data_IF_272875706684
#
_entry.id   IF_272875706684
#
_cell.length_a   1.000
_cell.length_b   1.000
_cell.length_c   1.000
_cell.angle_alpha   90.00
_cell.angle_beta   90.00
_cell.angle_gamma   90.00
#
_symmetry.space_group_name_H-M   'P 1'
#
loop_
_entity.id
_entity.type
_entity.pdbx_description
1 polymer ?
#
# COMPACT_ATOMS: atom_id res chain seq x y z
N UNK A 1 17.70 -1.39 -4.62
CA UNK A 1 16.24 -1.36 -3.28
C UNK A 1 15.74 -3.07 -2.65
N UNK A 2 15.92 -3.28 -1.45
CA UNK A 2 15.46 -4.53 -0.99
C UNK A 2 13.97 -4.42 -0.88
N UNK A 3 13.59 -5.97 -1.78
CA UNK A 3 11.69 -6.10 -1.94
C UNK A 3 11.28 -7.40 -1.46
N UNK A 4 10.35 -7.56 -1.10
CA UNK A 4 9.77 -8.97 -1.36
C UNK A 4 9.80 -9.52 -2.24
N UNK A 5 10.03 -10.66 -1.93
CA UNK A 5 10.65 -11.71 -3.42
C UNK A 5 9.61 -12.80 -3.55
N UNK A 6 9.23 -13.31 -2.13
CA UNK A 6 8.56 -14.18 -2.38
C UNK A 6 6.70 -14.01 -3.16
N UNK A 7 6.73 -15.52 -3.28
CA UNK A 7 4.98 -16.00 -4.23
C UNK A 7 4.37 -14.85 -3.48
N UNK A 8 3.51 -14.15 -4.23
CA UNK A 8 2.74 -13.49 -3.72
C UNK A 8 1.41 -13.57 -3.53
N UNK A 9 0.87 -14.68 -4.62
CA UNK A 9 0.07 -15.84 -3.87
C UNK A 9 0.08 -16.57 -3.15
N UNK A 10 0.68 -17.71 -2.54
CA UNK A 10 1.30 -18.75 -1.46
C UNK A 10 1.24 -17.61 -0.25
N UNK A 11 1.79 -16.09 -0.42
CA UNK A 11 1.53 -14.90 0.62
C UNK A 11 0.34 -15.17 0.99
N UNK A 12 -0.83 -14.81 0.18
CA UNK A 12 -2.53 -14.03 0.73
C UNK A 12 -2.76 -15.46 1.34
N UNK A 13 -2.55 -17.14 0.52
CA UNK A 13 -2.69 -18.06 1.03
C UNK A 13 -2.96 -18.24 2.70
N UNK A 14 -1.30 -18.21 2.54
CA UNK A 14 -0.85 -18.52 4.03
C UNK A 14 -1.52 -17.50 5.47
N UNK A 15 -1.55 -16.21 5.12
CA UNK A 15 -2.11 -14.66 5.95
C UNK A 15 -3.89 -15.39 5.83
N UNK A 16 -4.26 -15.74 4.78
CA UNK A 16 -5.76 -15.94 5.08
C UNK A 16 -6.26 -14.87 4.36
N UNK A 17 -5.51 -14.06 3.82
CA UNK A 17 -5.97 -12.83 3.54
C UNK A 17 -5.88 -11.87 1.87
N UNK A 18 -6.28 -11.65 0.91
CA UNK A 18 -5.69 -11.15 -0.07
C UNK A 18 -4.90 -9.70 -0.08
N UNK A 19 -4.24 -9.88 0.65
CA UNK A 19 -3.02 -8.64 0.69
C UNK A 19 -2.41 -8.63 -0.50
N UNK A 20 -2.45 -9.09 -1.79
CA UNK A 20 -2.06 -8.39 -2.93
C UNK A 20 -3.11 -7.84 -4.13
N UNK A 21 -4.26 -7.91 -3.62
CA UNK A 21 -5.59 -6.99 -4.70
C UNK A 21 -5.69 -7.83 -5.74
N UNK A 22 -5.58 -9.30 -5.73
CA UNK A 22 -5.25 -10.02 -7.12
C UNK A 22 -6.30 -10.96 -7.01
N UNK A 23 -7.96 -11.02 -8.50
CA UNK A 23 -8.88 -11.54 -7.84
C UNK A 23 -8.51 -13.17 -7.50
N UNK A 24 -7.43 -13.80 -8.49
CA UNK A 24 -7.39 -15.25 -8.22
C UNK A 24 -6.51 -15.39 -7.04
N UNK A 25 -5.79 -14.63 -6.30
CA UNK A 25 -5.05 -14.99 -5.32
C UNK A 25 -5.55 -15.85 -4.13
N UNK A 26 -6.58 -16.11 -3.89
CA UNK A 26 -7.16 -16.95 -3.21
C UNK A 26 -8.00 -18.34 -3.88
N UNK A 27 -8.11 -18.14 -5.08
CA UNK A 27 -9.07 -19.12 -6.02
C UNK A 27 -8.30 -21.39 -5.47
N UNK A 28 -7.00 -20.98 -4.95
CA UNK A 28 -6.36 -22.39 -4.54
C UNK A 28 -6.18 -22.46 -2.79
N UNK A 29 -7.27 -21.63 -2.35
CA UNK A 29 -7.13 -21.07 -0.75
C UNK A 29 -7.66 -22.46 -0.41
N UNK A 30 -7.32 -24.13 0.49
CA UNK A 30 -7.74 -24.47 1.46
C UNK A 30 -8.14 -24.36 2.80
N UNK A 31 -9.57 -25.06 2.90
CA UNK A 31 -9.92 -24.58 4.49
C UNK A 31 -9.22 -25.05 5.33
N UNK A 32 -8.66 -24.95 6.70
CA UNK A 32 -7.76 -24.96 7.79
C UNK A 32 -6.46 -24.99 7.34
N UNK A 33 -5.56 -24.34 6.15
CA UNK A 33 -4.25 -24.68 5.60
C UNK A 33 -3.77 -23.24 5.64
N UNK A 34 -4.54 -22.55 6.52
CA UNK A 34 -3.94 -21.13 6.37
C UNK A 34 -3.57 -20.24 7.80
N UNK A 35 -2.53 -19.50 8.55
CA UNK A 35 -2.45 -19.58 9.72
C UNK A 35 -3.75 -18.68 10.16
N UNK A 36 -4.36 -18.29 9.62
CA UNK A 36 -5.53 -17.37 10.19
C UNK A 36 -6.65 -18.99 10.75
N UNK A 37 -6.61 -20.20 10.15
CA UNK A 37 -7.84 -21.40 10.62
C UNK A 37 -7.22 -21.61 11.24
N UNK A 38 -5.62 -21.62 12.30
CA UNK A 38 -5.45 -22.60 13.25
C UNK A 38 -5.95 -21.87 14.76
N UNK A 39 -5.73 -22.49 15.73
CA UNK A 39 -6.25 -21.92 16.78
C UNK A 39 -4.80 -21.10 17.24
N UNK A 40 -4.70 -19.62 17.55
CA UNK A 40 -3.70 -19.04 17.93
C UNK A 40 -4.20 -18.52 19.17
N UNK A 41 -2.39 -18.15 19.91
CA UNK A 41 -2.41 -17.54 21.05
C UNK A 41 -2.37 -15.84 20.68
N UNK A 42 -2.47 -15.54 22.17
CA UNK A 42 -2.42 -13.68 21.69
C UNK A 42 -1.67 -12.72 20.91
N UNK A 43 -0.45 -13.92 21.45
CA UNK A 43 0.71 -13.23 20.53
C UNK A 43 0.80 -13.83 18.89
N UNK A 44 0.37 -15.20 18.79
CA UNK A 44 -0.15 -15.44 17.12
C UNK A 44 -1.01 -14.54 16.87
N UNK A 45 -1.94 -14.02 17.62
CA UNK A 45 -2.65 -13.13 16.79
C UNK A 45 -2.24 -11.39 15.92
N UNK A 46 -1.75 -11.25 17.40
CA UNK A 46 -0.91 -9.85 17.05
C UNK A 46 0.35 -10.16 15.56
N UNK A 47 1.06 -11.15 15.56
CA UNK A 47 1.97 -11.62 14.47
C UNK A 47 1.23 -11.71 13.60
N UNK A 48 0.39 -12.38 13.25
CA UNK A 48 -0.72 -12.26 12.44
C UNK A 48 -1.30 -11.06 11.30
N UNK A 49 -1.40 -9.92 12.03
CA UNK A 49 -2.03 -8.92 11.45
C UNK A 49 -1.13 -8.19 11.45
N UNK A 50 0.19 -8.04 12.21
CA UNK A 50 1.44 -7.29 11.65
C UNK A 50 2.05 -7.80 10.42
N UNK A 51 1.88 -8.96 10.24
CA UNK A 51 1.95 -10.39 8.72
C UNK A 51 1.39 -9.35 8.12
N UNK A 52 0.16 -9.28 7.64
CA UNK A 52 -1.02 -8.56 6.89
C UNK A 52 -0.99 -7.76 6.52
N UNK A 53 -0.67 -6.34 7.64
CA UNK A 53 -0.61 -5.38 7.35
C UNK A 53 1.06 -5.40 6.36
N UNK A 54 1.89 -5.64 6.68
CA UNK A 54 2.93 -5.30 6.06
C UNK A 54 3.53 -5.95 5.08
N UNK A 55 2.39 -7.11 4.13
CA UNK A 55 2.20 -7.58 3.41
C UNK A 55 1.40 -7.10 2.45
N UNK A 56 0.51 -6.19 2.89
CA UNK A 56 -0.32 -5.30 2.17
C UNK A 56 0.26 -4.10 1.36
N UNK A 57 1.06 -4.09 2.24
CA UNK A 57 2.04 -2.31 1.60
C UNK A 57 3.19 -3.05 1.00
N UNK A 58 3.76 -4.63 1.44
CA UNK A 58 5.02 -4.87 0.60
C UNK A 58 6.09 -3.99 0.96
N UNK A 59 6.28 -3.88 2.73
CA UNK A 59 7.09 -3.08 3.30
C UNK A 59 8.06 -4.23 3.98
N UNK A 60 9.10 -3.87 3.58
CA UNK A 60 10.83 -4.73 4.97
C UNK A 60 10.18 -4.78 6.06
N UNK A 61 9.95 -5.70 7.27
CA UNK A 61 10.43 -5.69 8.68
C UNK A 61 11.12 -5.05 9.31
N UNK A 62 12.77 -4.24 8.90
CA UNK A 62 13.01 -3.19 9.21
C UNK A 62 12.47 -2.18 9.28
N UNK A 63 11.75 -1.47 7.59
CA UNK A 63 11.46 -0.55 7.21
C UNK A 63 10.11 -0.09 7.88
N UNK A 64 9.50 -1.39 8.43
CA UNK A 64 7.92 -1.24 9.04
C UNK A 64 7.85 -0.64 10.45
N UNK A 65 8.60 -1.74 11.39
CA UNK A 65 9.53 -1.23 12.84
C UNK A 65 9.40 0.10 12.67
N UNK A 66 9.94 0.67 11.58
CA UNK A 66 10.66 2.18 11.78
C UNK A 66 8.79 3.40 11.46
N UNK A 67 8.31 2.55 10.64
CA UNK A 67 7.22 2.88 11.07
C UNK A 67 6.36 3.25 11.88
N UNK A 68 6.52 2.45 12.72
CA UNK A 68 5.32 2.04 13.59
C UNK A 68 6.54 3.03 15.10
N UNK A 69 7.90 2.78 15.50
CA UNK A 69 8.65 3.98 15.68
C UNK A 69 8.33 5.47 15.61
N UNK A 70 8.36 5.90 14.59
CA UNK A 70 7.33 7.09 14.00
C UNK A 70 6.03 7.40 14.48
N UNK A 71 5.21 6.63 14.13
CA UNK A 71 3.62 6.67 14.78
C UNK A 71 3.49 6.96 16.43
N UNK A 72 4.25 6.48 16.97
CA UNK A 72 4.46 6.34 18.56
C UNK A 72 4.46 7.84 18.84
N UNK A 73 5.37 8.72 17.85
CA UNK A 73 6.18 9.59 18.51
C UNK A 73 4.81 11.11 17.94
N UNK A 74 3.43 10.56 17.44
CA UNK A 74 2.64 11.29 17.28
C UNK A 74 1.46 11.58 18.10
N UNK A 75 0.67 12.76 17.98
CA UNK A 75 -0.32 13.11 18.93
C UNK A 75 -1.85 12.11 18.95
N UNK A 76 -1.64 11.72 17.28
CA UNK A 76 -3.12 10.82 17.28
C UNK A 76 -2.42 9.67 17.82
N UNK A 77 -3.84 8.75 17.76
CA UNK A 77 -3.58 7.18 17.83
C UNK A 77 -2.81 6.56 17.00
N UNK A 78 -1.61 6.01 17.94
CA UNK A 78 -0.39 4.81 16.88
C UNK A 78 -0.90 4.26 15.15
N UNK A 79 -2.39 3.57 16.04
CA UNK A 79 -2.26 2.98 14.72
C UNK A 79 -3.33 3.58 13.48
N UNK A 80 -4.02 5.02 13.66
CA UNK A 80 -4.18 5.77 12.31
C UNK A 80 -3.33 6.32 12.16
N UNK A 81 -1.85 6.96 13.14
CA UNK A 81 -0.85 7.75 12.41
C UNK A 81 -0.06 6.32 11.56
N UNK A 82 0.18 5.20 11.74
CA UNK A 82 0.86 4.38 10.86
C UNK A 82 0.42 3.82 9.90
N UNK A 83 -0.83 3.96 10.01
CA UNK A 83 -2.16 3.35 8.57
C UNK A 83 -1.48 5.26 7.69
N UNK A 84 -1.97 6.33 8.05
CA UNK A 84 -1.67 6.87 7.00
C UNK A 84 -0.21 7.07 6.65
N UNK A 85 0.46 7.04 7.28
CA UNK A 85 2.12 6.94 7.26
C UNK A 85 2.07 5.87 6.04
N UNK A 86 1.77 4.41 6.04
CA UNK A 86 1.72 3.59 4.86
C UNK A 86 0.76 4.32 3.56
N UNK A 87 -0.67 4.30 3.65
CA UNK A 87 -0.84 5.14 2.74
C UNK A 87 -0.52 6.34 2.16
N UNK A 88 0.19 7.30 2.67
CA UNK A 88 0.58 8.38 1.91
C UNK A 88 2.30 8.02 1.35
N UNK A 89 2.36 6.82 1.07
CA UNK A 89 3.80 6.78 0.00
C UNK A 89 3.68 6.90 -0.91
N UNK A 90 4.71 6.93 -1.85
CA UNK A 90 4.59 7.31 -3.06
C UNK A 90 3.80 5.78 -3.77
N UNK A 91 4.31 4.86 -3.92
CA UNK A 91 4.37 3.48 -4.19
C UNK A 91 2.75 3.14 -4.28
N UNK A 92 2.20 3.35 -2.97
CA UNK A 92 0.80 3.28 -2.78
C UNK A 92 -0.11 4.14 -3.42
N UNK A 93 0.16 5.28 -3.48
CA UNK A 93 -0.26 6.25 -3.80
C UNK A 93 -0.65 6.26 -5.38
N UNK A 94 0.66 6.00 -6.22
CA UNK A 94 0.53 5.68 -7.61
C UNK A 94 -0.33 4.41 -7.77
N UNK A 95 -0.61 3.47 -6.74
CA UNK A 95 -1.65 2.45 -6.93
C UNK A 95 -2.80 3.05 -6.79
N UNK A 96 -3.22 3.65 -5.93
CA UNK A 96 -4.19 4.10 -5.33
C UNK A 96 -4.93 4.86 -6.58
N UNK A 97 -4.24 5.94 -7.31
CA UNK A 97 -4.50 6.67 -8.13
C UNK A 97 -4.99 5.90 -9.49
N UNK A 98 -4.35 4.34 -9.76
CA UNK A 98 -4.78 3.56 -10.60
C UNK A 98 -3.62 4.11 -12.20
N UNK A 99 -2.59 4.58 -11.33
CA UNK A 99 -1.41 4.39 -12.84
C UNK A 99 -0.79 2.93 -13.14
N UNK A 100 -0.86 2.09 -12.00
CA UNK A 100 -0.67 0.72 -11.76
C UNK A 100 -1.59 -0.20 -11.24
N UNK A 101 -1.71 -1.46 -11.61
CA UNK A 101 -2.29 -2.51 -11.57
C UNK A 101 -2.19 -3.18 -10.35
N UNK A 102 -0.44 -3.11 -9.61
CA UNK A 102 -0.50 -3.47 -8.41
C UNK A 102 0.79 -2.82 -7.36
N UNK A 103 0.80 -2.52 -6.39
CA UNK A 103 2.11 -2.07 -5.42
C UNK A 103 3.60 -2.65 -6.32
N UNK A 104 3.31 -3.72 -6.60
CA UNK A 104 4.91 -4.26 -6.82
C UNK A 104 4.90 -2.90 -8.32
N UNK A 105 3.85 -3.44 -8.74
CA UNK A 105 4.14 -2.39 -10.51
C UNK A 105 4.09 -0.96 -10.46
N UNK A 106 3.69 -0.32 -9.15
CA UNK A 106 3.66 0.99 -8.77
C UNK A 106 5.49 1.67 -8.60
N UNK A 107 5.64 0.43 -7.51
CA UNK A 107 7.18 0.74 -6.93
C UNK A 107 7.81 0.41 -8.18
N UNK A 108 8.03 -0.42 -8.96
CA UNK A 108 8.54 -0.81 -10.48
C UNK A 108 8.70 0.74 -11.02
N UNK A 109 7.51 1.42 -11.24
CA UNK A 109 7.54 2.48 -12.06
C UNK A 109 7.84 3.81 -10.94
N UNK A 110 8.09 4.12 -10.14
CA UNK A 110 8.53 5.18 -9.50
C UNK A 110 10.04 4.59 -9.60
N UNK A 111 10.52 3.59 -9.31
CA UNK A 111 12.12 3.37 -9.32
C UNK A 111 12.92 3.58 -10.95
N UNK A 112 12.55 2.99 -11.82
CA UNK A 112 12.38 3.49 -12.85
C UNK A 112 12.30 4.83 -13.61
N UNK A 113 11.53 5.92 -12.20
CA UNK A 113 11.20 7.07 -12.63
C UNK A 113 10.45 7.53 -13.97
N UNK A 114 9.11 7.05 -13.71
CA UNK A 114 8.39 6.80 -14.45
C UNK A 114 7.68 8.27 -13.75
N UNK A 115 7.44 7.96 -12.71
CA UNK A 115 6.72 9.25 -11.49
C UNK A 115 7.27 10.50 -11.30
N UNK A 116 6.31 11.16 -11.48
CA UNK A 116 6.72 13.05 -11.04
C UNK A 116 6.36 13.11 -9.65
N UNK A 117 6.42 14.04 -8.83
CA UNK A 117 6.09 14.70 -8.15
C UNK A 117 6.13 15.87 -7.94
N UNK A 118 5.20 17.26 -8.37
CA UNK A 118 5.82 18.52 -8.37
C UNK A 118 6.43 18.69 -9.39
N UNK A 119 6.30 18.10 -10.87
CA UNK A 119 6.76 18.22 -11.91
C UNK A 119 8.72 17.31 -11.93
N UNK A 120 9.12 17.19 -10.46
CA UNK A 120 10.32 16.27 -10.23
C UNK A 120 10.28 15.07 -10.08
N UNK A 121 11.20 14.45 -10.83
CA UNK A 121 11.81 12.56 -10.89
C UNK A 121 11.89 12.46 -9.37
N UNK A 122 10.82 11.99 -8.57
CA UNK A 122 10.81 11.08 -7.66
C UNK A 122 11.41 9.37 -7.66
N UNK A 123 12.76 8.97 -7.66
CA UNK A 123 12.61 7.38 -7.66
C UNK A 123 12.51 6.26 -6.07
N UNK A 124 12.21 7.01 -4.93
CA UNK A 124 12.28 6.25 -3.75
C UNK A 124 10.42 6.34 -3.59
N UNK A 125 10.54 4.41 -3.82
CA UNK A 125 9.25 3.78 -3.53
C UNK A 125 8.29 4.72 -2.17
N UNK A 126 9.62 4.20 -1.36
CA UNK A 126 8.73 4.99 0.24
C UNK A 126 8.88 6.11 0.37
N UNK A 127 9.01 7.62 -0.69
CA UNK A 127 8.79 9.07 -0.45
C UNK A 127 7.57 9.44 0.36
N UNK A 128 7.45 9.89 1.46
CA UNK A 128 5.79 10.27 1.93
C UNK A 128 5.54 11.32 1.44
N UNK A 129 4.54 11.68 0.36
CA UNK A 129 4.16 12.47 -0.27
C UNK A 129 2.90 13.41 0.66
N UNK A 130 3.06 14.61 0.94
CA UNK A 130 2.75 15.46 1.37
C UNK A 130 1.06 15.94 0.95
N UNK A 131 0.25 16.49 1.80
CA UNK A 131 -0.88 17.27 1.24
C UNK A 131 -0.73 18.11 -0.03
N UNK A 132 -1.05 18.58 -1.08
CA UNK A 132 -1.29 19.16 -2.48
C UNK A 132 -0.23 18.76 -2.92
N UNK A 133 0.57 17.98 -2.46
CA UNK A 133 1.74 17.36 -4.05
C UNK A 133 1.36 16.94 -5.13
N UNK A 134 1.62 17.24 -5.97
CA UNK A 134 0.95 16.87 -7.51
C UNK A 134 1.68 15.60 -7.90
N UNK A 135 0.92 14.37 -7.96
CA UNK A 135 1.48 13.20 -8.24
C UNK A 135 1.19 13.16 -10.15
N UNK A 136 1.80 12.68 -11.06
CA UNK A 136 2.41 12.69 -11.89
C UNK A 136 2.77 11.98 -12.93
N UNK A 137 2.13 11.16 -14.38
CA UNK A 137 3.08 10.14 -15.45
C UNK A 137 4.29 11.30 -15.92
N UNK A 138 5.16 10.60 -15.91
CA UNK A 138 6.48 11.50 -16.87
C UNK A 138 5.93 11.38 -18.52
N UNK A 139 5.81 12.60 -18.84
CA UNK A 139 5.56 12.95 -20.32
C UNK A 139 6.10 11.65 -21.83
N UNK A 140 7.40 11.09 -21.32
CA UNK A 140 7.66 10.46 -22.07
C UNK A 140 6.71 9.05 -22.19
N UNK A 141 6.37 8.60 -20.62
CA UNK A 141 5.89 7.28 -20.47
C UNK A 141 4.78 7.37 -20.78
N UNK A 142 3.82 8.61 -20.60
CA UNK A 142 2.31 8.66 -21.19
C UNK A 142 1.96 8.08 -22.46
N UNK A 143 2.97 7.64 -23.50
CA UNK A 143 2.80 6.86 -24.99
C UNK A 143 2.63 5.18 -24.82
N UNK A 144 3.16 5.45 -23.72
CA UNK A 144 2.61 3.58 -23.15
C UNK A 144 1.31 3.38 -22.92
N UNK A 145 0.25 2.36 -23.64
CA UNK A 145 -0.57 2.01 -24.06
C UNK A 145 -0.92 1.42 -22.75
N UNK A 146 -0.23 0.56 -22.09
CA UNK A 146 0.11 -0.43 -20.78
C UNK A 146 -0.27 0.92 -19.60
N UNK A 147 -0.04 2.07 -19.52
CA UNK A 147 -0.39 2.80 -18.53
C UNK A 147 -1.26 3.90 -18.63
N UNK A 148 -2.07 3.87 -19.49
CA UNK A 148 -2.84 4.87 -20.30
C UNK A 148 -4.39 3.63 -20.19
N UNK A 149 -4.42 2.29 -20.08
CA UNK A 149 -5.49 1.41 -20.11
C UNK A 149 -5.03 1.45 -18.41
N UNK A 150 -4.67 1.27 -18.18
CA UNK A 150 -4.74 0.76 -16.19
C UNK A 150 -5.11 2.11 -15.85
N UNK A 151 -4.85 3.63 -16.27
CA UNK A 151 -4.97 4.33 -15.85
C UNK A 151 -6.66 4.77 -15.90
N UNK A 152 -7.21 4.61 -17.45
CA UNK A 152 -8.59 4.57 -17.48
C UNK A 152 -9.46 4.00 -16.82
N UNK A 153 -9.26 2.43 -17.00
CA UNK A 153 -10.44 1.37 -16.52
C UNK A 153 -10.10 1.44 -14.92
N UNK A 154 -9.09 2.25 -14.12
CA UNK A 154 -9.43 2.10 -12.51
C UNK A 154 -9.94 3.86 -12.72
N UNK A 155 -11.02 4.33 -13.09
CA UNK A 155 -11.51 5.50 -12.63
C UNK A 155 -12.52 5.57 -12.00
N UNK A 156 -13.35 4.28 -11.64
CA UNK A 156 -14.20 3.59 -10.31
C UNK A 156 -13.44 3.82 -9.05
N UNK A 157 -11.95 3.68 -8.80
CA UNK A 157 -12.10 3.56 -7.45
C UNK A 157 -11.27 5.14 -7.01
N UNK A 158 -12.46 5.91 -6.74
CA UNK A 158 -12.70 7.00 -6.34
C UNK A 158 -12.21 7.27 -4.52
N UNK A 159 -11.19 6.77 -4.15
CA UNK A 159 -10.37 7.31 -2.36
C UNK A 159 -10.66 8.88 -2.12
N UNK A 160 -11.40 9.12 -1.05
CA UNK A 160 -11.91 10.65 -0.80
C UNK A 160 -10.92 11.44 -1.10
N UNK A 161 -9.61 11.18 -0.35
CA UNK A 161 -8.41 11.83 0.16
C UNK A 161 -7.79 12.32 -1.34
N UNK A 162 -7.96 11.59 -2.50
CA UNK A 162 -7.56 11.72 -3.44
C UNK A 162 -8.23 12.31 -4.98
N UNK A 163 -7.61 13.59 -5.25
CA UNK A 163 -8.62 13.87 -6.52
C UNK A 163 -7.55 13.47 -8.02
N UNK A 164 -8.43 12.92 -8.90
CA UNK A 164 -7.47 12.51 -10.22
C UNK A 164 -8.04 13.42 -11.31
N UNK A 165 -6.11 13.79 -11.37
CA UNK A 165 -6.93 13.91 -13.35
C UNK A 165 -6.51 13.64 -14.37
N UNK A 166 -7.65 13.31 -14.75
CA UNK A 166 -7.46 12.16 -16.38
C UNK A 166 -6.55 12.85 -17.59
N UNK A 167 -6.75 13.91 -17.65
CA UNK A 167 -6.23 14.53 -19.10
C UNK A 167 -4.73 14.95 -18.81
N UNK A 168 -4.12 14.75 -17.37
CA UNK A 168 -2.73 15.33 -17.14
C UNK A 168 -2.59 13.79 -16.97
N UNK A 169 -2.85 12.54 -16.59
CA UNK A 169 -2.39 11.50 -16.12
C UNK A 169 -1.91 12.11 -14.81
N UNK A 170 -2.93 12.50 -13.81
CA UNK A 170 -1.94 13.22 -12.44
C UNK A 170 -3.11 12.91 -11.39
N UNK A 171 -2.81 12.90 -10.14
CA UNK A 171 -3.79 13.15 -9.15
C UNK A 171 -2.98 14.04 -8.03
N UNK A 172 -3.49 14.01 -6.98
CA UNK A 172 -3.05 14.93 -5.94
C UNK A 172 -3.79 14.54 -4.72
N UNK A 173 -2.79 14.55 -3.60
CA UNK A 173 -3.09 14.64 -2.28
C UNK A 173 -3.86 15.49 -1.79
N UNK A 174 -5.30 15.39 -1.29
CA UNK A 174 -5.86 16.70 -0.84
C UNK A 174 -5.95 16.39 0.51
N UNK A 175 -5.96 15.31 1.34
CA UNK A 175 -6.17 15.42 2.64
C UNK A 175 -5.43 14.11 3.17
N UNK A 176 -5.04 13.84 4.55
CA UNK A 176 -4.57 12.46 4.87
C UNK A 176 -5.88 11.75 5.22
N UNK A 177 -5.78 10.20 4.67
CA UNK A 177 -6.74 9.01 4.78
C UNK A 177 -7.34 9.05 5.77
N UNK A 178 -8.79 9.07 6.04
CA UNK A 178 -9.15 8.16 7.67
C UNK A 178 -9.54 6.82 7.33
N UNK A 179 -9.18 6.41 8.36
CA UNK A 179 -9.33 4.65 8.96
C UNK A 179 -9.94 4.46 8.21
N UNK A 180 -11.36 4.45 7.81
CA UNK A 180 -12.65 3.89 7.64
C UNK A 180 -12.67 4.13 6.01
N UNK A 181 -11.99 4.94 5.35
CA UNK A 181 -11.38 5.04 4.08
C UNK A 181 -10.73 4.52 3.43
N UNK A 182 -9.85 3.84 4.28
CA UNK A 182 -8.22 3.07 3.46
C UNK A 182 -8.96 1.18 3.39
N UNK A 183 -9.17 0.74 2.87
CA UNK A 183 -10.05 -0.76 2.22
C UNK A 183 -9.29 -2.04 2.90
N UNK A 184 -8.63 -2.32 4.22
CA UNK A 184 -7.84 -3.14 4.95
C UNK A 184 -9.05 -3.82 6.04
N UNK A 185 -8.98 -4.99 6.13
CA UNK A 185 -9.59 -5.32 6.77
C UNK A 185 -8.85 -6.20 7.79
N UNK A 186 -7.97 -4.89 8.63
CA UNK A 186 -6.77 -5.90 9.52
C UNK A 186 -6.90 -5.06 10.73
N UNK A 187 -6.73 -5.45 12.14
CA UNK A 187 -6.73 -5.05 13.09
C UNK A 187 -5.70 -4.25 13.63
N UNK A 188 -5.68 -2.56 13.56
CA UNK A 188 -4.30 -1.91 13.67
C UNK A 188 -3.69 -1.82 15.66
N UNK A 189 -5.12 -1.98 16.31
CA UNK A 189 -4.50 -1.90 17.78
C UNK A 189 -3.37 -3.58 17.90
N UNK A 190 -4.04 -4.57 17.85
CA UNK A 190 -3.54 -6.00 17.50
C UNK A 190 -1.78 -5.56 16.93
N UNK A 191 -1.67 -4.76 15.83
CA UNK A 191 -0.34 -4.37 15.54
C UNK A 191 0.77 -3.44 16.00
N UNK A 192 -0.19 -2.58 17.14
CA UNK A 192 0.69 -1.55 18.05
C UNK A 192 1.11 -2.55 19.11
N UNK A 193 0.08 -3.40 19.39
CA UNK A 193 0.38 -3.99 20.90
C UNK A 193 1.47 -5.38 20.21
N UNK A 194 1.44 -5.52 19.63
CA UNK A 194 2.54 -6.51 18.64
C UNK A 194 4.00 -5.80 18.87
N UNK A 195 4.44 -4.07 18.82
CA UNK A 195 5.06 -3.74 19.00
C UNK A 195 5.53 -3.12 20.50
N UNK A 196 4.88 -2.87 21.50
CA UNK A 196 4.46 -2.26 22.46
C UNK A 196 5.05 -2.97 23.80
N UNK A 197 5.57 -4.33 23.43
CA UNK A 197 6.39 -5.58 23.95
C UNK A 197 7.86 -5.61 24.46
#
# INVERSE_FOLDING_TARGET
MAKMMGPRFKQCRRLGLNVCGHPKAMDRAVKGTSRADKKLSPYGVQLLEKQRLRAYYGVLEKQFANYVKKAEKNKESTGTALIQALECRLDNLVYRLGLASSIRQARQMVVHGHILVDGKKVNIPSYGVSIGEVISLREKSRNNTMFKESFQQNVTSQYPYLEKDLENFSGVLTRKPERNEVPIEIDDILVVEYYSR
#
